data_IF_142081067363
#
_entry.id   IF_142081067363
#
_cell.length_a   1.000
_cell.length_b   1.000
_cell.length_c   1.000
_cell.angle_alpha   90.00
_cell.angle_beta   90.00
_cell.angle_gamma   90.00
#
_symmetry.space_group_name_H-M   'P 1'
#
loop_
_entity.id
_entity.type
_entity.pdbx_description
1 polymer ?
#
# COMPACT_ATOMS: atom_id res chain seq x y z
N UNK A 1 -16.44 -0.89 10.96
CA UNK A 1 -15.63 -2.39 10.59
C UNK A 1 -14.10 -1.49 10.22
N UNK A 2 -13.47 -2.30 10.69
CA UNK A 2 -11.95 -2.25 10.58
C UNK A 2 -11.58 -1.84 8.90
N UNK A 3 -10.34 -1.58 8.76
CA UNK A 3 -9.78 -0.89 7.53
C UNK A 3 -8.42 -1.66 7.43
N UNK A 4 -7.68 -1.67 6.17
CA UNK A 4 -6.11 -2.16 6.51
C UNK A 4 -5.63 -1.04 7.02
N UNK A 5 -4.96 -1.32 7.45
CA UNK A 5 -3.20 -0.18 7.29
C UNK A 5 -2.37 -0.65 6.44
N UNK A 6 -1.81 -1.58 6.30
CA UNK A 6 -0.70 -2.38 5.77
C UNK A 6 -0.81 -3.84 6.19
N UNK A 7 0.04 -4.31 5.35
CA UNK A 7 0.69 -5.72 4.93
C UNK A 7 2.05 -5.61 5.09
N UNK A 8 2.73 -5.67 6.30
CA UNK A 8 4.20 -5.98 6.54
C UNK A 8 5.03 -7.20 6.58
N UNK A 9 6.00 -7.89 5.65
CA UNK A 9 6.91 -8.83 5.44
C UNK A 9 8.06 -8.11 6.71
N UNK A 10 8.22 -8.78 7.99
CA UNK A 10 9.30 -9.32 8.78
C UNK A 10 9.90 -9.98 9.46
N UNK A 11 10.66 -9.56 10.43
CA UNK A 11 11.37 -11.10 10.56
C UNK A 11 11.63 -10.39 12.53
N UNK A 12 11.74 -11.75 12.90
CA UNK A 12 11.94 -11.44 14.09
C UNK A 12 14.03 -10.51 14.16
N UNK A 13 13.48 -9.66 15.79
CA UNK A 13 14.49 -8.85 16.04
C UNK A 13 14.27 -7.17 16.15
N UNK A 14 15.35 -6.70 16.05
CA UNK A 14 14.95 -5.36 16.01
C UNK A 14 15.14 -4.92 14.87
N UNK A 15 15.02 -4.90 13.86
CA UNK A 15 15.78 -4.32 12.61
C UNK A 15 14.26 -4.97 11.79
N UNK A 16 13.78 -3.66 11.60
CA UNK A 16 11.99 -4.01 10.60
C UNK A 16 13.03 -3.86 9.08
N UNK A 17 11.79 -4.97 8.23
CA UNK A 17 11.86 -5.04 7.09
C UNK A 17 11.31 -4.22 6.03
N UNK A 18 12.16 -3.43 5.84
CA UNK A 18 11.15 -2.18 4.86
C UNK A 18 12.37 -1.76 3.99
N UNK A 19 12.02 -1.31 2.47
CA UNK A 19 12.59 -0.85 0.99
C UNK A 19 13.63 -2.00 0.92
N UNK A 20 13.24 -3.51 0.48
CA UNK A 20 13.75 -4.21 -0.26
C UNK A 20 14.32 -3.61 -1.47
N UNK A 21 15.80 -4.87 -1.98
CA UNK A 21 16.15 -4.80 -3.38
C UNK A 21 15.53 -5.95 -4.39
N UNK A 22 15.07 -5.21 -5.33
CA UNK A 22 15.92 -4.11 -6.47
C UNK A 22 14.04 -3.15 -6.35
N UNK A 23 14.41 -1.76 -6.39
CA UNK A 23 13.70 -0.82 -6.20
C UNK A 23 12.22 -0.93 -7.73
N UNK A 24 11.15 -1.13 -6.96
CA UNK A 24 9.90 -1.46 -7.71
C UNK A 24 9.51 -0.50 -8.19
N UNK A 25 8.68 -0.63 -9.64
CA UNK A 25 7.85 0.09 -9.98
C UNK A 25 6.62 -0.40 -9.46
N UNK A 26 5.68 0.94 -9.46
CA UNK A 26 4.07 0.75 -8.90
C UNK A 26 3.40 1.20 -9.83
N UNK A 27 2.46 -0.19 -9.65
CA UNK A 27 1.51 0.42 -11.39
C UNK A 27 0.24 0.42 -10.59
N UNK A 28 -0.69 1.57 -11.07
CA UNK A 28 -1.42 1.67 -10.64
C UNK A 28 -2.56 1.17 -10.49
N UNK A 29 -3.96 0.59 -9.21
CA UNK A 29 -4.81 -0.19 -9.33
C UNK A 29 -5.99 0.07 -10.02
N UNK A 30 -6.53 -0.45 -10.93
CA UNK A 30 -7.51 0.08 -11.75
C UNK A 30 -9.34 -1.31 -11.69
N UNK A 31 -10.42 -1.12 -12.03
CA UNK A 31 -11.39 -1.82 -12.34
C UNK A 31 -11.68 -2.11 -10.76
N UNK A 32 -12.30 -3.50 -10.59
CA UNK A 32 -12.64 -4.21 -9.39
C UNK A 32 -12.32 -3.76 -7.97
N UNK A 33 -10.47 -3.78 -8.53
CA UNK A 33 -9.72 -3.87 -7.53
C UNK A 33 -9.24 -2.61 -7.05
N UNK A 34 -9.67 -1.43 -7.64
CA UNK A 34 -9.71 -0.24 -7.17
C UNK A 34 -10.74 0.18 -5.93
N UNK A 35 -12.45 -0.38 -6.40
CA UNK A 35 -13.41 -0.47 -6.04
C UNK A 35 -12.90 -1.26 -4.26
N UNK A 36 -12.40 -2.14 -4.39
CA UNK A 36 -12.52 -3.43 -3.35
C UNK A 36 -11.06 -2.77 -2.32
N UNK A 37 -9.88 -1.92 -2.85
CA UNK A 37 -8.89 -1.05 -1.96
C UNK A 37 -9.67 0.37 -1.42
N UNK A 38 -10.47 1.04 -2.34
CA UNK A 38 -11.01 2.09 -2.16
C UNK A 38 -11.86 1.75 -0.79
N UNK A 39 -12.97 0.78 -0.65
CA UNK A 39 -13.72 0.33 0.42
C UNK A 39 -12.69 0.14 1.66
N UNK A 40 -12.21 -1.44 1.38
CA UNK A 40 -11.34 -1.59 2.41
C UNK A 40 -9.90 -1.80 3.03
N UNK A 41 -9.30 -0.42 2.36
CA UNK A 41 -8.25 0.02 2.54
C UNK A 41 -7.90 1.27 1.92
N UNK A 42 -9.28 2.06 2.63
CA UNK A 42 -9.65 3.00 2.09
C UNK A 42 -8.14 4.28 3.13
N UNK A 43 -8.01 5.19 2.08
CA UNK A 43 -6.71 6.52 2.34
C UNK A 43 -7.35 7.58 3.12
N UNK A 44 -7.75 7.20 4.62
CA UNK A 44 -8.19 8.53 5.39
C UNK A 44 -7.69 9.86 4.97
N UNK A 45 -5.94 9.94 4.91
CA UNK A 45 -5.28 11.15 5.25
C UNK A 45 -5.40 11.83 3.55
N UNK A 46 -6.03 11.18 2.75
CA UNK A 46 -6.18 12.04 1.18
C UNK A 46 -7.43 12.24 0.91
N UNK A 47 -7.69 13.53 -0.01
CA UNK A 47 -8.98 13.59 -0.62
C UNK A 47 -9.20 12.14 -1.28
N UNK A 48 -10.88 11.65 -1.73
CA UNK A 48 -11.05 10.49 -2.01
C UNK A 48 -10.76 10.47 -3.35
N UNK A 49 -10.97 11.62 -4.14
CA UNK A 49 -11.02 11.64 -6.07
C UNK A 49 -9.10 11.78 -5.99
N UNK A 50 -8.48 12.63 -5.45
CA UNK A 50 -7.13 11.93 -5.39
C UNK A 50 -6.79 10.80 -4.84
N UNK A 51 -7.30 9.78 -3.98
CA UNK A 51 -6.59 8.58 -3.51
C UNK A 51 -7.12 7.79 -4.68
N UNK A 52 -8.34 7.87 -5.27
CA UNK A 52 -8.23 6.77 -6.64
C UNK A 52 -7.74 7.20 -7.68
N UNK A 53 -7.18 8.12 -7.64
CA UNK A 53 -6.16 9.06 -9.18
C UNK A 53 -4.86 8.32 -8.82
N UNK A 54 -4.75 9.25 -7.84
CA UNK A 54 -2.70 8.92 -7.13
C UNK A 54 -2.64 7.99 -6.56
N UNK A 55 -3.80 7.18 -5.85
CA UNK A 55 -3.28 6.24 -4.75
C UNK A 55 -1.70 5.96 -3.96
N UNK A 56 -1.62 7.01 -3.42
CA UNK A 56 -0.37 7.46 -2.50
C UNK A 56 0.22 6.55 -1.45
N UNK A 57 -1.17 6.14 -0.73
CA UNK A 57 -1.05 5.25 0.27
C UNK A 57 -0.32 3.87 -0.24
N UNK A 58 -1.57 3.21 -1.23
CA UNK A 58 -1.20 1.76 -1.94
C UNK A 58 0.10 1.48 -2.09
N UNK A 59 0.91 3.02 -2.64
CA UNK A 59 2.30 3.15 -3.78
C UNK A 59 3.35 3.10 -2.76
N UNK A 60 2.46 4.03 -1.56
CA UNK A 60 3.53 3.84 -0.53
C UNK A 60 3.97 2.59 0.72
N UNK A 61 2.70 2.13 0.76
CA UNK A 61 2.88 0.53 1.11
C UNK A 61 3.32 -0.19 0.52
N UNK A 62 3.45 -0.32 -0.73
CA UNK A 62 3.91 -1.62 -1.82
C UNK A 62 5.47 -1.26 -1.73
N UNK A 63 5.89 0.14 -2.08
CA UNK A 63 7.31 0.32 -2.12
C UNK A 63 7.86 -0.10 -1.11
N UNK A 64 7.30 0.31 -0.04
CA UNK A 64 8.08 0.48 1.71
C UNK A 64 8.24 -1.12 2.10
N UNK A 65 6.80 -2.09 2.22
CA UNK A 65 6.98 -3.42 2.59
C UNK A 65 6.58 -4.34 1.68
N UNK A 66 5.90 -3.83 0.35
CA UNK A 66 5.52 -5.07 -0.28
C UNK A 66 6.49 -5.47 -1.30
N UNK A 67 7.89 -4.08 -1.07
CA UNK A 67 9.40 -4.82 -1.65
C UNK A 67 9.61 -5.63 -1.19
N UNK A 68 9.27 -6.49 0.42
CA UNK A 68 9.91 -7.35 0.68
C UNK A 68 9.34 -8.74 0.56
N UNK A 69 8.80 -8.99 -0.45
CA UNK A 69 7.99 -9.90 -0.70
C UNK A 69 8.17 -11.09 -2.24
#
# INVERSE_FOLDING_TARGET
NFTIHGLWPDKEGTKLLQYCKPKLLYNKVRDKMLDDLDKNWIQLKVDPENGRKEQPLWQYQYLKHGSCC
#
